data_IF_794811729190
#
_entry.id   IF_794811729190
#
_cell.length_a   1.000
_cell.length_b   1.000
_cell.length_c   1.000
_cell.angle_alpha   90.00
_cell.angle_beta   90.00
_cell.angle_gamma   90.00
#
_symmetry.space_group_name_H-M   'P 1'
#
loop_
_entity.id
_entity.type
_entity.pdbx_description
1 polymer ?
#
# COMPACT_ATOMS: atom_id res chain seq x y z
N UNK A 1 -18.31 -0.50 0.33
CA UNK A 1 -16.82 -0.97 0.00
C UNK A 1 -17.56 -2.35 1.08
N UNK A 2 -16.37 -3.27 1.08
CA UNK A 2 -16.68 -4.77 1.12
C UNK A 2 -15.28 -5.02 1.99
N UNK A 3 -15.44 -5.61 3.82
CA UNK A 3 -14.38 -5.71 4.71
C UNK A 3 -14.38 -7.21 4.67
N UNK A 4 -13.07 -7.91 4.37
CA UNK A 4 -12.96 -9.35 5.00
C UNK A 4 -11.84 -9.12 6.11
N UNK A 5 -11.84 -9.58 7.36
CA UNK A 5 -10.82 -9.55 8.53
C UNK A 5 -10.74 -11.14 8.94
N UNK A 6 -9.10 -11.16 8.75
CA UNK A 6 -8.86 -12.46 8.93
C UNK A 6 -7.81 -12.44 10.29
N UNK A 7 -9.31 -12.69 11.53
CA UNK A 7 -7.91 -12.78 12.62
C UNK A 7 -7.75 -14.18 13.24
N UNK A 8 -6.06 -14.56 13.49
CA UNK A 8 -5.65 -15.54 13.79
C UNK A 8 -4.36 -14.88 14.85
N UNK A 9 -3.98 -15.87 15.63
CA UNK A 9 -2.69 -15.35 16.44
C UNK A 9 -1.68 -14.93 15.42
N UNK A 10 -1.45 -14.02 15.71
CA UNK A 10 0.09 -13.32 14.86
C UNK A 10 -0.54 -12.19 14.19
N UNK A 11 0.20 -11.76 12.56
CA UNK A 11 -0.68 -10.75 11.93
C UNK A 11 -1.84 -10.65 11.78
N UNK A 12 -1.94 -9.47 11.50
CA UNK A 12 -3.82 -8.84 11.35
C UNK A 12 -3.75 -8.06 10.30
N UNK A 13 -5.10 -8.55 9.11
CA UNK A 13 -4.92 -8.40 7.88
C UNK A 13 -6.40 -8.00 7.25
N UNK A 14 -7.05 -6.78 6.89
CA UNK A 14 -7.91 -6.36 6.56
C UNK A 14 -7.67 -6.40 5.10
N UNK A 15 -9.19 -6.39 4.31
CA UNK A 15 -9.16 -6.55 2.83
C UNK A 15 -10.34 -5.59 2.62
N UNK A 16 -10.36 -4.73 1.90
CA UNK A 16 -11.67 -4.04 1.58
C UNK A 16 -11.65 -3.86 -0.06
N UNK A 17 -12.19 -4.14 -0.93
CA UNK A 17 -12.87 -3.57 -2.27
C UNK A 17 -13.60 -2.58 -2.43
N UNK A 18 -13.19 -1.49 -3.06
CA UNK A 18 -13.36 -0.60 -3.55
C UNK A 18 -13.42 -0.02 -5.20
N UNK A 19 -14.55 1.15 -5.66
CA UNK A 19 -14.34 1.91 -6.59
C UNK A 19 -13.26 2.65 -6.91
N UNK A 20 -12.38 2.73 -7.45
CA UNK A 20 -11.16 3.85 -7.78
C UNK A 20 -11.99 4.75 -8.00
N UNK A 21 -13.22 5.54 -8.71
CA UNK A 21 -13.35 6.25 -9.09
C UNK A 21 -14.37 6.87 -7.51
N UNK A 22 -14.74 6.37 -7.31
CA UNK A 22 -15.58 6.69 -6.21
C UNK A 22 -14.25 7.18 -4.95
N UNK A 23 -13.97 5.93 -4.88
CA UNK A 23 -12.64 6.59 -3.64
C UNK A 23 -11.20 7.68 -3.89
N UNK A 24 -11.26 7.91 -5.44
CA UNK A 24 -9.83 8.85 -5.39
C UNK A 24 -10.57 10.18 -5.98
N UNK A 25 -12.18 10.16 -5.71
CA UNK A 25 -12.46 11.28 -6.47
C UNK A 25 -12.38 11.86 -7.93
N UNK A 26 -12.44 10.38 -8.85
CA UNK A 26 -11.74 11.00 -10.10
C UNK A 26 -12.29 9.69 -10.99
N UNK A 27 -13.44 10.14 -11.79
CA UNK A 27 -14.01 9.09 -12.24
C UNK A 27 -13.46 8.75 -14.07
N UNK A 28 -12.29 9.64 -13.90
CA UNK A 28 -11.60 9.13 -15.02
C UNK A 28 -10.16 8.13 -15.21
N UNK A 29 -10.12 7.49 -13.85
CA UNK A 29 -9.54 6.31 -13.15
C UNK A 29 -9.88 5.48 -14.49
N UNK A 30 -8.46 4.76 -14.65
CA UNK A 30 -8.85 3.88 -16.21
C UNK A 30 -9.54 2.28 -15.35
N UNK A 31 -9.28 2.31 -14.35
CA UNK A 31 -9.60 0.77 -13.66
C UNK A 31 -10.98 1.04 -12.99
N UNK A 32 -12.28 0.01 -12.78
CA UNK A 32 -13.59 0.09 -12.11
C UNK A 32 -13.12 -0.90 -10.84
N UNK A 33 -12.13 -1.47 -10.79
CA UNK A 33 -11.79 -2.22 -9.30
C UNK A 33 -10.61 -2.11 -8.98
N UNK A 34 -10.61 -1.71 -7.73
CA UNK A 34 -9.88 -2.01 -6.63
C UNK A 34 -9.37 -2.85 -5.51
N UNK A 35 -8.59 -3.03 -5.01
CA UNK A 35 -8.55 -3.69 -3.17
C UNK A 35 -7.55 -2.84 -2.63
N UNK A 36 -7.96 -2.46 -1.17
CA UNK A 36 -7.14 -2.28 -0.19
C UNK A 36 -6.97 -3.40 0.51
N UNK A 37 -5.77 -3.67 0.84
CA UNK A 37 -4.95 -4.20 1.67
C UNK A 37 -3.98 -3.58 2.89
N UNK A 38 -4.45 -4.04 3.94
CA UNK A 38 -3.54 -3.26 5.29
C UNK A 38 -3.52 -5.03 6.52
N UNK A 39 -2.15 -4.38 6.17
CA UNK A 39 -1.50 -5.97 8.06
C UNK A 39 -0.65 -4.76 8.89
N UNK A 40 -0.91 -5.96 9.88
CA UNK A 40 -0.14 -5.44 10.93
C UNK A 40 0.34 -6.56 11.89
N UNK A 41 1.81 -6.71 12.05
CA UNK A 41 2.36 -7.79 13.01
C UNK A 41 2.90 -7.04 14.15
N UNK A 42 2.20 -7.17 15.29
CA UNK A 42 2.69 -6.77 16.58
C UNK A 42 3.41 -7.72 17.19
N UNK A 43 4.83 -7.36 17.33
CA UNK A 43 5.58 -8.13 17.76
C UNK A 43 5.41 -8.35 19.52
N UNK A 44 4.77 -7.47 20.51
CA UNK A 44 4.57 -7.35 21.72
C UNK A 44 5.76 -7.53 22.50
N UNK A 45 7.05 -7.22 21.67
CA UNK A 45 8.41 -7.17 22.51
C UNK A 45 8.90 -5.38 21.61
N UNK A 46 9.93 -5.36 22.30
CA UNK A 46 11.09 -4.04 21.57
C UNK A 46 11.22 -3.88 20.68
N UNK A 47 10.84 -5.04 20.05
CA UNK A 47 10.92 -5.40 18.14
C UNK A 47 10.09 -4.08 17.37
N UNK A 48 10.75 -3.80 16.46
CA UNK A 48 10.12 -2.92 15.72
C UNK A 48 8.42 -3.80 14.76
N UNK A 49 7.63 -3.20 14.99
CA UNK A 49 6.02 -3.90 14.69
C UNK A 49 6.32 -3.10 13.04
N UNK A 50 5.82 -4.23 12.14
CA UNK A 50 5.71 -4.54 10.63
C UNK A 50 4.47 -4.11 10.49
N UNK A 51 4.29 -3.03 9.05
CA UNK A 51 2.70 -3.14 8.64
C UNK A 51 3.34 -3.04 7.19
N UNK A 52 2.11 -2.71 6.54
CA UNK A 52 1.41 -2.80 4.75
C UNK A 52 -0.01 -2.42 4.94
N UNK A 53 0.32 -1.39 4.17
CA UNK A 53 -0.92 -0.75 3.39
C UNK A 53 -0.94 -0.77 1.86
N UNK A 54 -1.51 -1.43 0.98
CA UNK A 54 -1.34 -1.68 0.30
C UNK A 54 -2.28 -1.70 -1.29
N UNK A 55 -2.57 -0.70 -2.26
CA UNK A 55 -3.47 -0.66 -3.34
C UNK A 55 -3.33 -1.68 -4.62
N UNK A 56 -4.26 -2.59 -4.68
CA UNK A 56 -4.18 -3.17 -5.56
C UNK A 56 -5.07 -3.46 -6.88
N UNK A 57 -4.64 -3.67 -7.79
CA UNK A 57 -5.33 -3.85 -8.72
C UNK A 57 -5.47 -4.93 -9.93
N UNK A 58 -6.49 -5.77 -9.34
CA UNK A 58 -6.51 -7.06 -10.26
C UNK A 58 -6.42 -7.05 -11.87
N UNK A 59 -7.41 -5.58 -12.56
CA UNK A 59 -6.70 -5.94 -14.01
C UNK A 59 -6.07 -4.97 -14.86
N UNK A 60 -4.86 -4.22 -13.98
CA UNK A 60 -3.55 -4.01 -14.44
C UNK A 60 -2.04 -4.80 -13.80
N UNK A 61 -2.96 -6.00 -13.01
CA UNK A 61 -1.73 -7.05 -11.68
C UNK A 61 -1.03 -5.77 -11.54
N UNK A 62 -1.29 -4.91 -10.80
CA UNK A 62 -0.83 -3.29 -10.50
C UNK A 62 -1.04 -3.25 -8.64
N UNK A 63 0.24 -3.72 -8.01
CA UNK A 63 0.36 -2.79 -6.76
C UNK A 63 1.11 -1.67 -6.49
N UNK A 64 0.65 -0.82 -5.39
CA UNK A 64 1.67 0.45 -5.00
C UNK A 64 1.03 0.20 -3.36
N UNK A 65 2.37 0.25 -2.81
CA UNK A 65 2.36 -0.43 -1.13
C UNK A 65 2.98 0.29 -0.44
N UNK A 66 2.80 0.80 1.06
CA UNK A 66 3.99 1.10 1.75
C UNK A 66 3.95 -0.06 3.14
N UNK A 67 5.49 -0.27 3.05
CA UNK A 67 5.77 -1.35 3.75
C UNK A 67 7.34 -1.01 4.86
N UNK A 68 6.06 -1.10 6.49
CA UNK A 68 7.24 -1.25 7.56
C UNK A 68 7.83 -2.33 7.88
N UNK A 69 9.13 -2.81 7.51
CA UNK A 69 10.35 -3.83 7.96
C UNK A 69 11.02 -3.45 7.53
N UNK A 70 12.32 -4.82 7.84
CA UNK A 70 13.68 -4.21 8.25
C UNK A 70 14.16 -5.19 7.01
N UNK A 71 13.61 -5.82 6.00
CA UNK A 71 13.81 -6.14 4.83
C UNK A 71 14.98 -5.46 3.84
N UNK A 72 14.56 -3.57 4.10
CA UNK A 72 15.32 -2.91 3.10
C UNK A 72 15.73 -1.92 3.69
N UNK A 73 16.93 -2.06 4.65
CA UNK A 73 17.82 -1.12 5.30
C UNK A 73 18.17 0.10 4.75
N UNK A 74 19.11 -0.20 3.59
CA UNK A 74 18.96 1.09 2.41
C UNK A 74 18.11 2.21 2.57
N UNK A 75 16.75 1.57 2.38
CA UNK A 75 15.85 1.93 1.95
C UNK A 75 14.91 2.94 3.81
N UNK A 76 15.40 2.74 4.47
CA UNK A 76 14.77 2.96 6.38
C UNK A 76 13.95 2.52 6.49
N UNK A 77 13.41 2.57 7.75
CA UNK A 77 11.93 1.85 8.34
C UNK A 77 10.64 1.77 7.57
N UNK A 78 10.77 2.11 6.56
CA UNK A 78 9.25 2.29 5.77
C UNK A 78 9.84 2.69 4.30
N UNK A 79 9.41 2.21 3.37
CA UNK A 79 9.60 2.15 1.80
C UNK A 79 8.09 2.36 1.35
N UNK A 80 7.85 2.95 -0.25
CA UNK A 80 6.94 2.48 -0.93
C UNK A 80 7.27 1.88 -2.20
N UNK A 81 6.28 1.16 -2.38
CA UNK A 81 7.04 0.21 -3.60
C UNK A 81 5.69 -0.33 -4.61
N UNK A 82 6.32 0.12 -5.75
CA UNK A 82 5.34 -0.42 -6.84
C UNK A 82 5.64 -1.63 -7.34
N UNK A 83 4.62 -2.48 -7.76
CA UNK A 83 4.91 -3.82 -8.29
C UNK A 83 4.25 -4.13 -9.25
N UNK A 84 4.40 -5.23 -9.97
CA UNK A 84 3.55 -4.99 -11.31
C UNK A 84 3.56 -6.77 -12.12
N UNK A 85 2.71 -7.56 -11.85
CA UNK A 85 3.07 -8.91 -11.65
C UNK A 85 3.71 -9.34 -10.79
N UNK A 86 4.61 -10.09 -10.81
CA UNK A 86 5.16 -10.85 -9.61
C UNK A 86 6.39 -9.78 -9.09
N UNK A 87 6.95 -8.68 -10.14
CA UNK A 87 7.86 -7.78 -9.76
C UNK A 87 7.87 -7.19 -9.21
N UNK A 88 8.91 -6.10 -8.35
CA UNK A 88 8.95 -5.51 -8.29
C UNK A 88 9.69 -4.21 -9.13
N UNK A 89 8.68 -3.59 -9.19
CA UNK A 89 9.21 -2.47 -10.46
C UNK A 89 10.31 -1.13 -9.81
N UNK A 90 9.62 -0.20 -8.81
CA UNK A 90 10.75 0.56 -8.35
C UNK A 90 10.22 0.41 -6.41
N UNK A 91 11.12 0.95 -5.80
CA UNK A 91 10.86 1.21 -4.45
C UNK A 91 11.97 2.20 -4.19
N UNK A 92 11.40 3.03 -2.61
CA UNK A 92 12.11 4.60 -2.35
C UNK A 92 11.32 4.73 -1.32
N UNK A 93 12.40 4.96 -0.29
CA UNK A 93 12.45 5.12 1.00
C UNK A 93 11.02 6.48 1.39
N UNK A 94 10.43 5.79 2.29
CA UNK A 94 9.17 6.68 2.59
C UNK A 94 9.16 6.95 4.23
N UNK A 95 8.79 8.24 4.28
CA UNK A 95 8.59 8.89 6.16
C UNK A 95 7.64 8.01 6.98
N UNK A 96 8.42 7.80 7.99
CA UNK A 96 8.02 7.13 9.08
C UNK A 96 6.62 8.11 9.98
N UNK A 97 5.57 7.59 10.18
CA UNK A 97 4.53 8.52 10.88
C UNK A 97 4.34 8.50 11.99
N UNK A 98 4.25 7.44 12.70
CA UNK A 98 3.64 6.96 13.97
C UNK A 98 4.44 5.37 14.34
N UNK A 99 4.08 5.22 16.04
CA UNK A 99 3.96 4.23 16.12
C UNK A 99 2.58 3.33 16.57
N UNK A 100 1.36 4.49 16.46
CA UNK A 100 0.13 4.05 16.68
C UNK A 100 -0.36 3.60 15.22
N UNK A 101 -0.48 2.05 15.33
CA UNK A 101 -1.41 1.48 13.80
C UNK A 101 -2.38 2.39 12.99
N UNK A 102 -3.29 3.12 13.70
CA UNK A 102 -4.35 3.49 12.89
C UNK A 102 -3.92 5.04 13.32
N UNK A 103 -2.87 5.48 13.45
CA UNK A 103 -2.83 7.13 13.28
C UNK A 103 -2.17 6.88 11.67
N UNK A 104 -1.06 5.74 11.18
CA UNK A 104 -0.27 4.93 10.29
C UNK A 104 -1.17 4.79 8.94
N UNK A 105 -1.99 4.26 9.48
CA UNK A 105 -3.34 4.20 8.39
C UNK A 105 -4.19 4.95 8.14
N UNK A 106 -4.78 6.41 8.80
CA UNK A 106 -5.36 7.25 7.99
C UNK A 106 -4.77 7.62 7.62
N UNK A 107 -3.16 8.47 7.83
CA UNK A 107 -2.12 9.10 6.97
C UNK A 107 -1.84 8.72 5.79
N UNK A 108 -1.71 7.29 5.37
CA UNK A 108 -1.17 5.98 4.36
C UNK A 108 -2.64 6.93 3.34
N UNK A 109 -3.75 6.57 4.25
CA UNK A 109 -4.73 6.27 3.04
C UNK A 109 -5.31 7.74 2.85
N UNK A 110 -4.83 9.03 3.25
CA UNK A 110 -4.64 9.95 2.72
C UNK A 110 -3.96 10.49 2.16
N UNK A 111 -2.65 9.73 1.98
CA UNK A 111 -1.76 10.03 0.53
C UNK A 111 -1.74 9.00 -0.66
N UNK A 112 -2.63 8.06 -0.61
CA UNK A 112 -2.92 7.44 -1.87
C UNK A 112 -3.15 7.85 -3.14
N UNK A 113 -4.28 8.81 -2.55
CA UNK A 113 -4.39 9.99 -4.67
C UNK A 113 -3.00 10.33 -4.77
N UNK A 114 -2.33 10.85 -4.11
CA UNK A 114 -1.14 11.72 -4.42
C UNK A 114 0.14 10.43 -4.86
N UNK A 115 0.02 9.17 -4.15
CA UNK A 115 0.72 8.59 -4.71
C UNK A 115 0.46 7.77 -5.84
N UNK A 116 -0.36 7.42 -5.68
CA UNK A 116 -1.14 6.35 -7.37
C UNK A 116 -0.54 7.65 -8.24
N UNK A 117 -0.82 8.95 -8.03
CA UNK A 117 -0.57 10.13 -9.33
C UNK A 117 0.80 10.42 -9.36
N UNK A 118 1.61 10.01 -8.53
CA UNK A 118 3.23 9.82 -9.05
C UNK A 118 3.57 8.58 -9.45
N UNK A 119 2.95 7.56 -9.73
CA UNK A 119 3.18 6.01 -10.78
C UNK A 119 3.26 6.83 -11.79
N UNK A 120 4.34 6.60 -12.46
CA UNK A 120 4.87 6.31 -14.28
C UNK A 120 4.12 5.00 -14.91
N UNK A 121 3.50 5.70 -15.82
CA UNK A 121 3.14 4.57 -16.90
C UNK A 121 3.38 4.66 -18.30
N UNK A 122 4.23 3.78 -18.99
CA UNK A 122 4.15 3.45 -19.96
C UNK A 122 2.94 2.22 -20.75
N UNK A 123 1.89 2.97 -21.51
CA UNK A 123 0.87 2.42 -21.46
C UNK A 123 -0.05 1.69 -20.42
N UNK A 124 0.16 0.07 -20.21
CA UNK A 124 -0.44 -0.49 -19.05
C UNK A 124 0.53 -0.62 -18.51
N UNK A 125 1.90 -0.38 -18.55
CA UNK A 125 3.38 -1.18 -17.64
C UNK A 125 3.46 0.03 -17.23
N UNK A 126 3.83 -0.11 -15.86
CA UNK A 126 4.53 1.05 -14.82
C UNK A 126 5.79 0.71 -15.24
N UNK A 127 6.87 1.76 -15.44
CA UNK A 127 7.87 2.39 -15.13
C UNK A 127 8.49 2.96 -14.01
N UNK A 128 7.83 3.17 -12.70
CA UNK A 128 8.49 4.07 -11.63
C UNK A 128 8.17 4.59 -11.12
N UNK A 129 7.93 4.94 -9.80
CA UNK A 129 7.20 6.13 -8.91
C UNK A 129 8.25 6.99 -8.80
N UNK A 130 7.39 8.26 -8.33
CA UNK A 130 8.21 9.40 -8.09
C UNK A 130 7.54 10.13 -6.81
N UNK A 131 7.91 9.13 -5.79
CA UNK A 131 7.25 10.15 -4.63
C UNK A 131 8.19 10.36 -3.47
#
# INVERSE_FOLDING_TARGET
MRIADHRTAGPYRVEAETEPGVFLADDTYPVTTARIEIGFEVTGQSGTDSYWVNWIEPDRNFLLGWHQDQGHPDLGPVHIQVTQYTNAVDRTGAAYIDDHPMAVLEARLDQLPDALASVQWDGDTVSGIEW
#
